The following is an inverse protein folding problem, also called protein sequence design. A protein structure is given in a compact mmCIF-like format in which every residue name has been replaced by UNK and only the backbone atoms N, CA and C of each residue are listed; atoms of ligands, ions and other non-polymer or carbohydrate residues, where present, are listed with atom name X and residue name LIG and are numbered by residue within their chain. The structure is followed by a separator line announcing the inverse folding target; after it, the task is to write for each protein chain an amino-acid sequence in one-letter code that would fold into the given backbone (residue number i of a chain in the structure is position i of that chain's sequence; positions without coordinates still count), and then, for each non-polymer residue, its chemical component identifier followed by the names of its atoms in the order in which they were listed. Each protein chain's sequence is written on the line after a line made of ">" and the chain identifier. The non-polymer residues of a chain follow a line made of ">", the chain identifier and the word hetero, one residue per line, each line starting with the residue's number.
data_IF_898071259369
#
_entry.id   IF_898071259369
#
_cell.length_a   1.000
_cell.length_b   1.000
_cell.length_c   1.000
_cell.angle_alpha   90.00
_cell.angle_beta   90.00
_cell.angle_gamma   90.00
#
_symmetry.space_group_name_H-M   'P 1'
#
loop_
_entity.id
_entity.type
_entity.pdbx_description
1 polymer ?
#
# COMPACT_ATOMS: atom_id res chain seq x y z
N UNK A 1 2.51 0.86 -45.53
CA UNK A 1 3.67 1.37 -45.41
C UNK A 1 2.53 2.72 -44.04
N UNK A 2 2.02 3.67 -45.07
CA UNK A 2 1.21 5.08 -44.25
C UNK A 2 0.42 4.61 -42.72
N UNK A 3 0.00 3.28 -42.34
CA UNK A 3 -0.53 2.85 -40.94
C UNK A 3 0.25 2.55 -39.96
N UNK A 4 1.41 2.00 -40.37
CA UNK A 4 2.61 1.62 -39.35
C UNK A 4 3.12 3.23 -38.84
N UNK A 5 3.56 3.24 -39.96
CA UNK A 5 4.52 4.82 -39.07
C UNK A 5 3.20 6.08 -38.11
N UNK A 6 2.14 5.67 -38.82
CA UNK A 6 1.10 6.28 -37.95
C UNK A 6 0.93 5.96 -36.09
N UNK A 7 1.05 4.65 -36.27
CA UNK A 7 1.26 3.81 -35.42
C UNK A 7 2.15 3.94 -34.17
N UNK A 8 3.69 3.79 -35.06
CA UNK A 8 4.54 3.90 -34.53
C UNK A 8 5.04 5.46 -34.04
N UNK A 9 4.41 6.30 -34.51
CA UNK A 9 4.17 7.71 -34.19
C UNK A 9 3.20 8.39 -32.96
N UNK A 10 2.27 7.39 -32.91
CA UNK A 10 1.42 7.53 -31.71
C UNK A 10 2.22 6.77 -30.29
N UNK A 11 2.73 5.65 -30.68
CA UNK A 11 3.49 4.84 -30.02
C UNK A 11 5.00 5.72 -29.30
N UNK A 12 5.23 6.28 -29.98
CA UNK A 12 6.63 7.02 -29.62
C UNK A 12 5.73 8.95 -29.32
N UNK A 13 4.68 9.22 -30.19
CA UNK A 13 4.17 10.22 -28.87
C UNK A 13 3.55 10.04 -27.51
N UNK A 14 2.84 8.67 -27.45
CA UNK A 14 2.63 8.58 -25.83
C UNK A 14 4.18 7.83 -24.95
N UNK A 15 4.96 7.50 -25.42
CA UNK A 15 6.32 7.59 -24.41
C UNK A 15 6.71 9.07 -24.67
N UNK A 16 7.09 10.21 -25.32
CA UNK A 16 7.40 10.70 -25.02
C UNK A 16 6.41 12.05 -24.17
N UNK A 17 5.34 11.78 -24.04
CA UNK A 17 4.42 12.14 -23.19
C UNK A 17 4.40 11.73 -21.70
N UNK A 18 4.93 10.27 -21.93
CA UNK A 18 4.90 10.14 -20.62
C UNK A 18 5.88 10.43 -19.72
N UNK A 19 7.01 10.52 -20.32
CA UNK A 19 8.72 11.32 -19.58
C UNK A 19 8.09 12.93 -19.30
N UNK A 20 7.68 13.26 -20.15
CA UNK A 20 7.13 14.71 -19.66
C UNK A 20 6.59 15.22 -18.72
N UNK A 21 5.61 14.21 -18.27
CA UNK A 21 5.23 13.72 -17.38
C UNK A 21 5.39 13.60 -15.91
N UNK A 22 6.51 12.63 -16.60
CA UNK A 22 7.32 11.84 -14.89
C UNK A 22 7.93 13.02 -14.75
N UNK A 23 9.04 13.65 -15.72
CA UNK A 23 9.80 15.02 -15.40
C UNK A 23 9.17 16.36 -14.84
N UNK A 24 8.29 16.23 -14.84
CA UNK A 24 7.19 17.11 -14.44
C UNK A 24 7.02 16.98 -12.74
N UNK A 25 6.47 15.46 -12.18
CA UNK A 25 6.52 15.21 -11.36
C UNK A 25 7.21 16.26 -10.37
N UNK A 26 6.03 16.02 -8.99
CA UNK A 26 6.70 16.63 -7.76
C UNK A 26 8.27 15.98 -7.12
N UNK A 27 9.44 16.03 -7.27
CA UNK A 27 10.35 15.33 -6.47
C UNK A 27 10.59 15.77 -5.15
N UNK A 28 10.80 14.69 -4.48
CA UNK A 28 11.77 14.77 -3.06
C UNK A 28 13.04 15.42 -3.44
N UNK A 29 13.91 16.07 -2.38
CA UNK A 29 14.94 16.00 -2.03
C UNK A 29 16.39 14.72 -1.92
N UNK A 30 17.24 15.76 -3.06
CA UNK A 30 18.20 14.97 -2.65
C UNK A 30 18.36 14.37 -1.31
N UNK A 31 18.54 15.24 -0.17
CA UNK A 31 18.91 14.97 1.15
C UNK A 31 17.43 13.75 1.52
N UNK A 32 16.61 14.12 0.91
CA UNK A 32 15.27 12.79 1.70
C UNK A 32 15.32 12.01 1.06
N UNK A 33 15.59 11.90 -0.58
CA UNK A 33 16.41 10.29 -0.78
C UNK A 33 17.70 9.52 -0.33
N UNK A 34 18.35 9.95 -0.02
CA UNK A 34 19.62 9.09 0.72
C UNK A 34 18.84 8.69 2.40
N UNK A 35 17.96 9.88 2.74
CA UNK A 35 17.66 9.25 3.90
C UNK A 35 16.80 8.13 4.00
N UNK A 36 15.97 8.20 2.81
CA UNK A 36 14.69 6.66 2.68
C UNK A 36 15.81 5.84 2.02
N UNK A 37 16.97 5.44 1.27
CA UNK A 37 17.95 5.20 0.91
C UNK A 37 18.80 3.98 2.19
N UNK A 38 18.68 4.68 3.23
CA UNK A 38 19.81 3.93 4.46
C UNK A 38 19.14 3.24 4.46
N UNK A 39 20.40 2.18 5.17
CA UNK A 39 20.17 0.65 5.47
C UNK A 39 18.75 0.99 6.47
N UNK A 40 18.26 -0.54 6.49
CA UNK A 40 17.18 -0.88 7.50
C UNK A 40 17.49 -1.12 9.06
N UNK A 41 17.42 -0.60 10.21
CA UNK A 41 17.94 -0.67 11.63
C UNK A 41 16.81 -1.40 12.52
N UNK A 42 17.69 -2.33 13.40
CA UNK A 42 16.87 -2.60 14.65
C UNK A 42 15.93 -2.27 15.34
N UNK A 43 16.09 -0.68 15.50
CA UNK A 43 15.14 -0.31 16.56
C UNK A 43 14.27 0.31 15.44
N UNK A 44 14.53 0.60 13.80
CA UNK A 44 13.56 1.11 12.94
C UNK A 44 12.06 -0.30 13.26
N UNK A 45 13.05 -1.77 12.75
CA UNK A 45 11.88 -2.78 13.40
C UNK A 45 11.33 -2.53 14.59
N UNK A 46 12.05 -2.61 15.29
CA UNK A 46 11.35 -2.42 16.86
C UNK A 46 10.08 -1.38 17.20
N UNK A 47 10.60 -0.18 16.63
CA UNK A 47 9.71 0.79 16.24
C UNK A 47 8.36 0.50 15.60
N UNK A 48 8.41 -0.10 14.19
CA UNK A 48 7.35 -0.37 13.77
C UNK A 48 6.47 -1.34 14.25
N UNK A 49 7.55 -3.05 15.04
CA UNK A 49 6.59 -3.71 15.89
C UNK A 49 5.56 -2.99 17.12
N UNK A 50 6.53 -2.34 17.69
CA UNK A 50 5.51 -1.84 18.98
C UNK A 50 4.68 -1.18 18.81
N UNK A 51 4.50 0.06 17.35
CA UNK A 51 3.44 0.30 16.98
C UNK A 51 2.36 -0.01 16.27
N UNK A 52 2.28 -1.83 16.08
CA UNK A 52 1.52 -2.45 15.64
C UNK A 52 0.35 -2.54 16.75
N UNK A 53 -1.02 -3.07 16.59
CA UNK A 53 -1.76 -3.62 17.45
C UNK A 53 -2.17 -5.18 17.77
N UNK A 54 -1.90 -5.52 18.87
CA UNK A 54 -1.93 -6.75 19.60
C UNK A 54 -3.54 -7.55 18.75
N UNK A 55 -3.67 -8.46 18.84
CA UNK A 55 -5.05 -9.49 18.24
C UNK A 55 -5.10 -9.50 16.46
N UNK A 56 -4.26 -9.06 16.36
CA UNK A 56 -4.62 -9.21 14.41
C UNK A 56 -4.02 -10.52 13.73
N UNK A 57 -4.93 -10.90 13.16
CA UNK A 57 -4.96 -12.44 12.32
C UNK A 57 -3.26 -12.31 12.09
N UNK A 58 -2.70 -13.63 12.25
CA UNK A 58 -1.61 -14.17 11.88
C UNK A 58 -1.64 -15.01 10.11
N UNK A 59 -0.42 -14.79 9.73
CA UNK A 59 -0.73 -15.28 8.01
C UNK A 59 -0.39 -16.62 8.20
N UNK A 60 0.08 -17.68 7.14
CA UNK A 60 0.01 -19.03 7.12
C UNK A 60 0.87 -19.42 7.85
N UNK A 61 1.74 -18.75 8.36
CA UNK A 61 3.04 -19.57 10.00
C UNK A 61 1.91 -19.21 10.97
N UNK A 62 1.27 -18.76 11.27
CA UNK A 62 0.11 -18.81 12.34
C UNK A 62 1.17 -18.11 13.56
N UNK A 63 1.86 -16.59 13.17
CA UNK A 63 2.73 -16.42 14.10
C UNK A 63 2.07 -14.96 14.63
N UNK A 64 1.28 -14.41 15.61
CA UNK A 64 1.09 -13.43 15.95
C UNK A 64 2.02 -11.93 16.38
N UNK A 65 1.76 -10.99 16.40
CA UNK A 65 2.60 -9.68 16.89
C UNK A 65 2.87 -9.50 17.93
N UNK A 66 2.59 -10.62 18.93
CA UNK A 66 2.43 -10.48 20.33
C UNK A 66 3.54 -12.31 20.54
N UNK A 67 3.80 -12.72 19.34
CA UNK A 67 5.41 -13.39 19.74
C UNK A 67 5.91 -12.39 18.94
N UNK A 68 6.41 -11.96 17.81
CA UNK A 68 7.22 -10.89 17.78
C UNK A 68 7.45 -9.54 19.15
N UNK A 69 6.78 -9.33 19.84
CA UNK A 69 6.65 -8.38 20.79
C UNK A 69 7.41 -9.18 22.11
N UNK A 70 7.10 -10.15 22.35
CA UNK A 70 7.83 -11.24 23.21
C UNK A 70 8.66 -11.35 23.58
N UNK A 71 9.55 -12.26 21.74
CA UNK A 71 10.71 -12.84 21.59
C UNK A 71 11.40 -11.89 21.12
N UNK A 72 11.52 -10.30 20.37
CA UNK A 72 12.29 -9.44 19.67
C UNK A 72 13.75 -9.72 20.22
N UNK A 73 14.21 -9.56 21.72
CA UNK A 73 15.62 -9.85 21.85
C UNK A 73 16.53 -11.05 21.38
N UNK A 74 15.48 -12.22 20.96
CA UNK A 74 15.93 -12.86 20.18
C UNK A 74 15.88 -13.18 19.38
N UNK A 75 14.76 -13.09 18.44
CA UNK A 75 14.52 -12.96 17.01
C UNK A 75 14.57 -11.58 16.26
N UNK A 76 15.21 -10.65 16.94
CA UNK A 76 14.89 -9.51 16.41
C UNK A 76 16.04 -9.19 15.15
N UNK A 77 16.90 -9.61 15.62
CA UNK A 77 18.37 -9.40 15.14
C UNK A 77 18.76 -10.44 13.83
N UNK A 78 18.31 -11.65 14.01
CA UNK A 78 18.07 -12.31 12.54
C UNK A 78 16.83 -11.87 11.76
N UNK A 79 16.00 -11.49 12.35
CA UNK A 79 14.87 -10.95 11.22
C UNK A 79 15.44 -9.57 10.64
N UNK A 80 16.12 -8.78 11.05
CA UNK A 80 17.12 -7.69 10.45
C UNK A 80 18.18 -8.26 9.48
N UNK A 81 18.91 -9.05 9.53
CA UNK A 81 19.57 -10.19 9.01
C UNK A 81 18.90 -10.04 7.50
N UNK A 82 18.05 -11.40 7.84
CA UNK A 82 16.88 -11.82 6.68
C UNK A 82 16.47 -10.41 5.78
N UNK A 83 15.98 -9.73 6.20
CA UNK A 83 15.09 -8.07 5.41
C UNK A 83 15.97 -7.12 4.76
N UNK A 84 17.54 -7.15 5.31
CA UNK A 84 18.92 -6.64 4.48
C UNK A 84 18.95 -7.37 3.45
N UNK A 85 19.24 -8.73 3.72
CA UNK A 85 19.52 -9.15 2.91
C UNK A 85 18.18 -9.25 1.37
N UNK A 86 16.90 -9.77 1.51
CA UNK A 86 16.21 -9.22 1.15
C UNK A 86 16.40 -8.03 0.14
N UNK A 87 16.03 -6.55 0.55
CA UNK A 87 16.51 -5.83 -0.06
C UNK A 87 17.32 -5.31 -0.96
N UNK A 88 18.76 -6.24 -0.28
CA UNK A 88 20.12 -6.00 -1.22
C UNK A 88 19.53 -6.96 -2.77
N UNK A 89 18.98 -8.24 -1.90
CA UNK A 89 18.85 -8.88 -3.46
C UNK A 89 17.42 -8.51 -4.15
N UNK A 90 16.92 -7.75 -3.93
CA UNK A 90 15.67 -7.06 -4.60
C UNK A 90 14.35 -8.67 -4.75
N UNK A 91 14.44 -9.32 -3.60
CA UNK A 91 13.56 -10.64 -3.22
C UNK A 91 13.33 -10.64 -2.26
N UNK A 92 11.84 -11.11 -2.00
CA UNK A 92 11.34 -11.44 -0.46
C UNK A 92 11.79 -12.56 -0.18
N UNK A 93 11.81 -13.39 1.36
CA UNK A 93 11.51 -15.01 1.41
C UNK A 93 10.58 -15.36 0.78
N UNK A 94 10.81 -16.48 0.72
CA UNK A 94 9.62 -17.29 -0.08
C UNK A 94 8.08 -17.37 0.57
N UNK A 95 8.69 -17.54 1.89
CA UNK A 95 7.10 -17.13 3.42
C UNK A 95 6.62 -16.28 2.82
N UNK A 96 7.23 -14.73 2.89
CA UNK A 96 6.98 -13.59 2.54
C UNK A 96 5.81 -14.03 1.27
N UNK A 97 6.08 -14.71 0.51
CA UNK A 97 5.25 -14.46 -1.28
C UNK A 97 3.61 -15.36 -0.61
N UNK A 98 3.51 -16.18 0.18
CA UNK A 98 2.22 -16.48 0.87
C UNK A 98 1.37 -15.58 1.58
N UNK A 99 -0.01 -15.33 1.43
CA UNK A 99 -1.08 -14.79 1.93
C UNK A 99 -2.08 -16.19 2.08
N UNK A 100 -2.89 -15.98 3.47
CA UNK A 100 -4.32 -16.90 3.54
C UNK A 100 -4.90 -15.90 2.59
N UNK A 101 -5.97 -16.32 2.30
CA UNK A 101 -6.87 -15.39 1.76
C UNK A 101 -8.35 -16.21 2.48
N UNK A 102 -9.18 -14.70 3.16
CA UNK A 102 -10.49 -14.99 3.67
C UNK A 102 -11.35 -13.73 2.98
N UNK A 103 -12.55 -14.18 3.32
CA UNK A 103 -13.36 -13.39 3.15
C UNK A 103 -14.39 -12.95 3.77
N UNK A 104 -14.30 -11.46 4.19
CA UNK A 104 -15.12 -10.85 5.28
C UNK A 104 -16.74 -10.56 4.41
N UNK A 105 -17.64 -10.75 5.54
CA UNK A 105 -19.04 -10.44 4.71
C UNK A 105 -19.18 -8.75 4.96
N UNK A 106 -19.89 -8.34 4.12
CA UNK A 106 -19.75 -6.96 3.69
C UNK A 106 -21.74 -7.04 4.16
N UNK A 107 -22.06 -5.45 4.64
CA UNK A 107 -23.62 -5.46 4.74
C UNK A 107 -24.42 -6.00 3.10
N UNK A 108 -25.63 -7.14 3.96
CA UNK A 108 -26.34 -7.16 2.44
C UNK A 108 -27.05 -8.46 2.23
N UNK A 109 -27.08 -9.55 1.20
CA UNK A 109 -27.35 -10.79 1.41
C UNK A 109 -25.95 -11.48 1.10
N UNK A 110 -25.73 -12.67 2.01
CA UNK A 110 -24.87 -13.13 2.44
C UNK A 110 -24.63 -13.95 1.20
N UNK A 111 -25.61 -14.82 0.39
CA UNK A 111 -25.94 -15.65 -0.58
C UNK A 111 -25.41 -15.04 -2.04
N UNK A 112 -25.18 -13.41 -2.05
CA UNK A 112 -24.47 -13.13 -2.93
C UNK A 112 -22.99 -12.83 -2.59
N UNK A 113 -22.02 -13.33 -3.55
CA UNK A 113 -20.28 -13.02 -3.78
C UNK A 113 -19.81 -11.41 -3.96
N UNK A 114 -20.92 -10.55 -4.46
CA UNK A 114 -20.72 -9.38 -4.42
C UNK A 114 -20.24 -8.78 -3.29
N UNK A 115 -21.45 -9.06 -1.88
CA UNK A 115 -21.24 -8.44 -0.25
C UNK A 115 -20.23 -9.28 0.13
N UNK A 116 -18.80 -9.72 -0.22
CA UNK A 116 -18.13 -10.07 0.41
C UNK A 116 -16.79 -9.09 0.19
N UNK A 117 -16.10 -9.21 0.98
CA UNK A 117 -14.54 -8.26 0.78
C UNK A 117 -13.19 -9.43 0.99
N UNK A 118 -12.53 -9.60 -0.15
CA UNK A 118 -11.83 -10.62 0.21
C UNK A 118 -10.45 -9.82 0.90
N UNK A 119 -9.73 -10.46 1.99
CA UNK A 119 -8.67 -10.23 3.02
C UNK A 119 -7.76 -11.08 2.30
N UNK A 120 -6.26 -10.66 2.34
CA UNK A 120 -4.94 -11.41 2.23
C UNK A 120 -4.35 -11.24 3.83
N UNK A 121 -4.23 -11.88 4.34
CA UNK A 121 -3.60 -12.32 5.81
C UNK A 121 -2.25 -12.49 5.59
N UNK A 122 -1.28 -11.80 5.59
CA UNK A 122 0.56 -11.96 5.15
C UNK A 122 1.11 -12.47 6.85
N UNK A 123 2.02 -12.75 6.70
CA UNK A 123 2.92 -12.93 7.96
C UNK A 123 3.30 -11.63 8.40
N UNK A 124 3.61 -12.08 9.81
CA UNK A 124 3.91 -11.10 10.27
C UNK A 124 5.15 -10.02 10.53
N UNK A 125 6.32 -10.95 10.22
CA UNK A 125 7.37 -10.44 9.64
C UNK A 125 7.12 -9.29 8.21
N UNK A 126 6.73 -10.00 7.35
CA UNK A 126 6.16 -9.11 6.16
C UNK A 126 5.59 -7.29 6.72
N UNK A 127 4.39 -7.92 7.37
CA UNK A 127 3.85 -6.64 7.74
C UNK A 127 5.01 -5.74 8.94
N UNK A 128 5.96 -6.44 9.55
CA UNK A 128 6.89 -5.37 10.11
C UNK A 128 7.72 -4.64 9.40
N UNK A 129 8.19 -5.24 7.68
CA UNK A 129 8.85 -4.76 6.84
C UNK A 129 7.97 -3.40 6.54
N UNK A 130 6.90 -3.80 6.13
CA UNK A 130 5.52 -2.88 5.57
C UNK A 130 5.32 -2.05 6.39
N UNK A 131 5.37 -2.09 7.55
CA UNK A 131 5.48 -0.74 8.65
C UNK A 131 6.42 0.11 8.71
N UNK A 132 8.03 -0.17 8.95
CA UNK A 132 8.49 0.20 8.98
C UNK A 132 8.89 1.39 7.65
N UNK A 133 8.90 0.34 6.25
CA UNK A 133 9.27 1.37 5.31
C UNK A 133 7.58 2.46 4.92
N UNK A 134 6.43 2.00 5.62
CA UNK A 134 5.73 3.40 5.77
C UNK A 134 6.05 4.25 6.49
N UNK A 135 6.78 4.20 7.66
CA UNK A 135 7.20 5.17 8.54
C UNK A 135 7.81 6.13 7.64
N UNK A 136 8.94 5.02 6.65
CA UNK A 136 10.36 6.30 5.97
C UNK A 136 9.51 7.25 5.11
N UNK A 137 8.45 6.45 4.63
CA UNK A 137 7.82 7.12 3.46
C UNK A 137 7.03 8.00 3.80
N UNK A 138 6.29 7.88 4.80
CA UNK A 138 5.42 8.67 5.65
C UNK A 138 6.31 10.39 5.62
N UNK A 139 7.06 10.17 5.81
CA UNK A 139 8.26 11.45 6.32
C UNK A 139 8.68 12.43 5.42
N UNK A 140 8.42 11.67 4.22
CA UNK A 140 8.23 12.58 2.84
C UNK A 140 7.00 12.75 1.75
N UNK A 141 6.31 12.01 2.61
CA UNK A 141 5.31 11.97 1.68
C UNK A 141 4.35 13.39 1.18
N UNK A 142 4.25 14.17 2.33
CA UNK A 142 3.69 15.92 1.80
C UNK A 142 4.66 16.37 0.69
N UNK A 143 5.93 16.32 0.35
CA UNK A 143 6.72 16.56 -0.61
C UNK A 143 6.05 16.85 -1.92
N UNK A 144 5.70 14.98 -2.06
CA UNK A 144 5.16 14.51 -2.94
C UNK A 144 3.45 14.64 -3.56
N UNK A 145 2.97 14.63 -2.25
CA UNK A 145 1.38 14.56 -2.63
C UNK A 145 0.82 15.47 -2.62
N UNK A 146 0.11 15.99 -3.45
CA UNK A 146 -0.56 17.18 -3.31
C UNK A 146 -1.77 17.22 -2.53
N UNK A 147 -1.73 18.69 -2.45
CA UNK A 147 -2.42 18.82 -0.60
C UNK A 147 -4.00 18.87 -0.80
N UNK A 148 -4.76 18.40 -1.97
CA UNK A 148 -6.50 17.74 -2.16
C UNK A 148 -6.49 16.31 -1.84
N UNK A 149 -5.22 15.55 -2.05
CA UNK A 149 -4.80 14.46 -1.52
C UNK A 149 -4.88 13.98 -0.29
N UNK A 150 -5.68 13.75 0.68
CA UNK A 150 -5.83 13.63 1.94
C UNK A 150 -5.73 12.56 2.92
N UNK A 151 -6.13 11.22 1.77
CA UNK A 151 -6.47 9.96 2.13
C UNK A 151 -4.70 9.80 2.32
N UNK A 152 -4.76 9.13 3.70
CA UNK A 152 -3.15 8.25 4.07
C UNK A 152 -2.08 8.87 3.37
N UNK A 153 -2.29 10.29 4.36
CA UNK A 153 -1.22 11.26 4.34
C UNK A 153 -1.17 11.65 6.24
N UNK A 154 -0.26 11.48 6.73
CA UNK A 154 0.02 12.17 7.77
C UNK A 154 -0.13 13.29 8.10
N UNK A 155 -0.86 14.09 9.40
CA UNK A 155 -1.58 15.35 9.11
C UNK A 155 -2.48 15.76 8.82
N UNK A 156 -2.63 14.89 7.64
CA UNK A 156 -4.18 15.40 6.64
C UNK A 156 -5.32 14.45 7.23
N UNK A 157 -6.58 15.67 7.04
CA UNK A 157 -7.83 14.53 7.46
C UNK A 157 -8.64 14.86 6.28
N UNK A 158 -9.89 13.82 6.37
CA UNK A 158 -10.78 13.64 5.42
C UNK A 158 -11.86 14.98 5.86
N UNK A 159 -12.01 15.62 6.66
CA UNK A 159 -13.02 16.50 7.12
C UNK A 159 -11.76 18.08 6.27
N UNK A 160 -11.08 17.79 6.33
CA UNK A 160 -10.72 19.17 4.94
C UNK A 160 -11.25 19.21 3.43
N UNK A 161 -11.09 17.61 3.22
CA UNK A 161 -12.11 17.89 1.95
C UNK A 161 -13.51 17.71 2.18
N UNK A 162 -14.07 17.58 2.92
CA UNK A 162 -15.44 17.80 3.45
C UNK A 162 -15.69 18.83 3.57
N UNK A 163 -14.89 19.92 4.23
CA UNK A 163 -14.97 21.36 4.32
C UNK A 163 -14.67 22.06 3.03
N UNK A 164 -13.55 21.62 2.24
CA UNK A 164 -13.54 22.33 0.42
C UNK A 164 -14.27 21.94 -0.40
N UNK A 165 -15.04 21.08 -0.52
CA UNK A 165 -16.37 20.47 -1.05
C UNK A 165 -17.51 21.49 -0.76
N UNK A 166 -17.63 21.98 0.79
CA UNK A 166 -18.83 22.71 1.46
C UNK A 166 -18.45 23.99 0.71
N UNK A 167 -16.77 24.71 0.53
CA UNK A 167 -16.48 26.17 0.47
C UNK A 167 -17.23 26.19 -0.78
N UNK A 168 -16.74 25.31 -1.97
CA UNK A 168 -16.67 25.20 -3.24
C UNK A 168 -18.31 25.35 -3.69
N UNK A 169 -19.30 24.45 -3.03
CA UNK A 169 -21.02 24.64 -3.01
C UNK A 169 -21.14 25.76 -3.18
N UNK A 170 -21.04 26.27 -1.78
CA UNK A 170 -21.71 27.93 -1.52
C UNK A 170 -20.79 28.69 -2.45
N UNK A 171 -19.43 29.01 -2.95
CA UNK A 171 -19.18 29.82 -3.61
C UNK A 171 -19.81 29.63 -4.98
N UNK A 172 -20.02 28.67 -5.44
CA UNK A 172 -20.48 28.19 -6.97
C UNK A 172 -22.03 28.95 -6.81
N UNK A 173 -22.77 28.52 -5.82
CA UNK A 173 -24.41 29.54 -5.83
C UNK A 173 -24.19 30.79 -5.65
N UNK A 174 -23.17 31.36 -5.05
CA UNK A 174 -22.73 32.75 -5.06
C UNK A 174 -22.88 33.51 -6.25
N UNK A 175 -22.18 32.50 -6.86
CA UNK A 175 -21.75 32.84 -8.52
C UNK A 175 -22.64 32.52 -9.97
N UNK A 176 -23.78 31.79 -9.48
CA UNK A 176 -24.83 31.21 -10.50
C UNK A 176 -24.23 30.03 -11.47
N UNK A 177 -22.98 29.40 -10.79
CA UNK A 177 -22.25 28.40 -11.60
C UNK A 177 -22.83 27.13 -11.10
N UNK A 178 -23.34 26.06 -12.65
CA UNK A 178 -24.01 25.35 -12.33
C UNK A 178 -22.78 23.88 -11.81
N UNK A 179 -22.69 23.33 -10.69
CA UNK A 179 -22.08 22.70 -9.84
C UNK A 179 -22.73 20.73 -10.48
N UNK A 180 -22.30 20.25 -11.17
CA UNK A 180 -22.30 18.73 -11.21
C UNK A 180 -22.23 17.94 -9.75
N UNK A 181 -22.85 17.26 -9.31
CA UNK A 181 -22.16 16.65 -8.42
C UNK A 181 -22.32 15.06 -8.32
N UNK A 182 -20.94 14.72 -8.03
CA UNK A 182 -20.77 13.65 -8.62
C UNK A 182 -21.52 12.49 -7.98
N UNK A 183 -22.04 11.39 -8.06
CA UNK A 183 -23.17 10.23 -7.76
C UNK A 183 -21.91 9.54 -7.33
N UNK A 184 -22.68 9.06 -6.05
CA UNK A 184 -21.33 8.10 -5.15
C UNK A 184 -21.00 6.96 -5.73
N UNK A 185 -20.09 6.77 -6.28
CA UNK A 185 -19.19 5.45 -6.47
C UNK A 185 -17.80 5.31 -5.87
N UNK A 186 -17.69 5.02 -4.76
CA UNK A 186 -16.16 4.81 -4.26
C UNK A 186 -17.08 3.64 -2.90
N UNK A 187 -16.93 2.58 -3.43
CA UNK A 187 -16.78 1.42 -2.23
C UNK A 187 -15.51 2.11 -0.95
N UNK A 188 -16.45 1.61 0.33
CA UNK A 188 -15.19 2.45 1.41
C UNK A 188 -13.87 1.33 1.02
N UNK A 189 -12.81 2.04 1.32
CA UNK A 189 -11.55 1.54 1.77
C UNK A 189 -11.94 1.28 2.66
N UNK A 190 -11.55 0.11 3.42
CA UNK A 190 -11.22 -0.54 4.92
C UNK A 190 -10.15 0.30 6.14
N UNK A 191 -11.04 0.90 6.57
CA UNK A 191 -10.24 1.84 7.48
C UNK A 191 -8.97 1.69 8.60
N UNK A 192 -8.78 0.21 8.63
CA UNK A 192 -7.54 -0.80 8.99
C UNK A 192 -6.33 -0.81 7.91
N UNK A 193 -6.34 -0.63 6.43
CA UNK A 193 -5.60 -1.34 5.76
C UNK A 193 -4.38 -0.29 5.11
N UNK A 194 -4.70 1.06 5.33
CA UNK A 194 -4.12 1.90 5.17
C UNK A 194 -2.59 2.05 5.54
N UNK A 195 -2.30 1.73 6.21
CA UNK A 195 -0.85 1.81 6.94
C UNK A 195 -0.11 0.02 6.11
N UNK A 196 -1.06 -0.49 5.99
CA UNK A 196 -0.52 -2.04 4.95
C UNK A 196 -0.23 -1.66 3.78
N UNK A 197 -0.97 -1.16 3.28
CA UNK A 197 -1.43 -0.57 1.51
C UNK A 197 -0.66 -0.16 1.31
N UNK A 198 0.43 1.12 2.17
CA UNK A 198 1.80 2.07 1.64
C UNK A 198 2.77 1.28 1.39
N UNK A 199 2.64 0.02 2.21
CA UNK A 199 4.17 -0.53 2.70
C UNK A 199 3.96 -2.02 1.56
N UNK A 200 2.63 -2.18 1.44
CA UNK A 200 2.21 -3.23 0.54
C UNK A 200 2.72 -2.82 -1.02
N UNK A 201 2.33 -2.04 -1.48
CA UNK A 201 3.07 -1.23 -2.96
C UNK A 201 4.31 -1.50 -2.68
N UNK A 202 5.15 -0.84 -1.35
CA UNK A 202 6.73 -1.06 -1.37
C UNK A 202 7.19 -2.37 -1.49
N UNK A 203 6.51 -2.88 -0.95
CA UNK A 203 7.08 -4.74 -0.94
C UNK A 203 6.38 -5.64 -2.15
N UNK A 204 5.64 -4.94 -3.08
CA UNK A 204 5.09 -5.38 -4.81
C UNK A 204 6.46 -4.81 -5.81
N UNK A 205 6.74 -3.56 -4.96
CA UNK A 205 7.82 -3.11 -6.20
C UNK A 205 9.19 -4.22 -5.70
N UNK A 206 9.39 -4.58 -4.54
CA UNK A 206 10.54 -5.87 -4.11
C UNK A 206 10.26 -6.94 -4.83
N UNK A 207 8.63 -6.94 -5.13
CA UNK A 207 8.47 -8.70 -5.71
C UNK A 207 8.46 -9.10 -7.05
N UNK A 208 8.32 -8.20 -7.66
CA UNK A 208 7.86 -7.82 -9.10
C UNK A 208 8.99 -8.99 -9.91
N UNK A 209 9.98 -9.38 -9.63
CA UNK A 209 10.66 -10.70 -10.52
C UNK A 209 10.35 -11.90 -10.32
N UNK A 210 9.47 -12.84 -9.90
CA UNK A 210 8.81 -14.06 -10.06
C UNK A 210 7.35 -14.13 -10.80
N UNK A 211 6.91 -14.78 -11.58
CA UNK A 211 5.83 -15.24 -12.13
C UNK A 211 4.71 -15.65 -10.88
N UNK A 212 3.96 -15.19 -10.91
CA UNK A 212 3.00 -15.54 -9.46
C UNK A 212 2.10 -16.80 -10.13
N UNK A 213 2.79 -18.11 -9.61
CA UNK A 213 1.74 -18.95 -9.25
C UNK A 213 0.96 -19.13 -8.45
N UNK A 214 -0.06 -18.80 -8.32
CA UNK A 214 -1.37 -19.19 -7.62
C UNK A 214 -1.51 -20.63 -7.47
N UNK A 215 -1.25 -21.23 -6.77
CA UNK A 215 -1.30 -22.60 -6.50
C UNK A 215 -3.18 -22.39 -5.74
N UNK A 216 -4.26 -22.99 -6.10
CA UNK A 216 -5.19 -23.42 -5.85
C UNK A 216 -5.33 -24.58 -4.90
N UNK A 217 -4.91 -24.83 -3.49
CA UNK A 217 -4.78 -26.09 -2.85
C UNK A 217 -6.45 -26.79 -3.23
N UNK A 218 -6.43 -27.75 -3.09
CA UNK A 218 -7.68 -28.63 -3.98
C UNK A 218 -8.45 -29.20 -2.05
N UNK A 219 -9.54 -28.62 -1.89
CA UNK A 219 -10.76 -29.54 -1.23
C UNK A 219 -10.40 -30.61 -0.91
N UNK A 220 -9.89 -31.03 0.34
CA UNK A 220 -9.91 -32.63 0.69
C UNK A 220 -11.48 -32.71 1.02
N UNK A 221 -12.00 -33.31 -0.30
CA UNK A 221 -13.55 -33.95 0.86
C UNK A 221 -13.22 -35.65 1.51
N UNK A 222 -13.68 -35.06 2.75
CA UNK A 222 -13.64 -36.03 3.75
C UNK A 222 -15.12 -36.38 3.35
N UNK A 223 -15.68 -37.53 3.05
CA UNK A 223 -16.91 -38.60 3.89
C UNK A 223 -18.23 -37.85 4.00
#
# INVERSE_FOLDING_TARGET
>A
MLILDRVLCELAAVQEVEEDFVRNLPKITEESARELDRELTLEELEVALNSMQNGHSPGIDGLLVEFFKAFWSVIGQDLLEVLRASINEGRLPLSSHRAVLTLLPKKGDQTDIRNWCPVSLLCTDCKVLSRALATRLGKVMEQVIHFDQTYCVPGRSIHDNVHLIRDILDVSRLLDWPVLTPSKTTSRPAGHVCGLLLGQAALLLLGQAAPQSILYLPKEESG
#
